data_IF_555708054671
#
_entry.id   IF_555708054671
#
_cell.length_a   1.000
_cell.length_b   1.000
_cell.length_c   1.000
_cell.angle_alpha   90.00
_cell.angle_beta   90.00
_cell.angle_gamma   90.00
#
_symmetry.space_group_name_H-M   'P 1'
#
loop_
_entity.id
_entity.type
_entity.pdbx_description
1 polymer ?
#
# COMPACT_ATOMS: atom_id res chain seq x y z
N UNK A 1 16.26 -5.39 -0.73
CA UNK A 1 15.62 -4.57 -1.43
C UNK A 1 15.09 -3.14 -0.73
N UNK A 2 16.33 -1.91 -0.38
CA UNK A 2 15.71 -0.79 0.30
C UNK A 2 14.22 -0.25 -0.63
N UNK A 3 13.21 -0.63 -0.26
CA UNK A 3 12.09 0.48 -0.77
C UNK A 3 11.68 1.58 0.12
N UNK A 4 12.79 2.45 -0.46
CA UNK A 4 12.74 3.94 -0.20
C UNK A 4 12.01 4.82 -0.48
N UNK A 5 10.27 4.23 -0.90
CA UNK A 5 9.52 4.52 -2.11
C UNK A 5 8.32 4.79 -0.87
N UNK A 6 8.57 4.98 0.32
CA UNK A 6 7.23 5.32 1.46
C UNK A 6 8.43 5.59 2.39
N UNK A 7 8.05 7.02 3.29
CA UNK A 7 8.38 7.55 4.25
C UNK A 7 7.82 6.40 5.48
N UNK A 8 8.30 6.17 6.31
CA UNK A 8 8.28 5.39 6.90
C UNK A 8 7.25 6.06 8.56
N UNK A 9 6.34 5.60 8.90
CA UNK A 9 5.24 6.32 9.22
C UNK A 9 3.96 6.86 8.37
N UNK A 10 3.87 6.69 7.06
CA UNK A 10 3.08 7.12 6.03
C UNK A 10 2.13 5.86 6.15
N UNK A 11 0.92 6.93 5.90
CA UNK A 11 -0.39 6.33 6.35
C UNK A 11 -1.30 5.92 4.50
N UNK A 12 -1.54 5.13 4.57
CA UNK A 12 -2.43 4.47 3.38
C UNK A 12 -3.48 4.56 3.72
N UNK A 13 -4.50 4.43 2.91
CA UNK A 13 -6.11 4.44 2.86
C UNK A 13 -6.58 3.51 2.32
N UNK A 14 -6.87 2.77 2.80
CA UNK A 14 -7.55 1.55 1.63
C UNK A 14 -8.70 1.56 1.23
N UNK A 15 -9.85 1.90 0.19
CA UNK A 15 -10.93 1.99 -0.46
C UNK A 15 -11.37 1.21 -1.37
N UNK A 16 -12.16 0.74 -0.56
CA UNK A 16 -12.91 -0.60 -1.63
C UNK A 16 -14.10 -0.07 -2.06
N UNK A 17 -14.43 0.58 -3.12
CA UNK A 17 -15.33 0.80 -3.51
C UNK A 17 -16.78 -0.25 -3.82
N UNK A 18 -16.82 -1.38 -4.38
CA UNK A 18 -17.24 -2.54 -4.92
C UNK A 18 -17.81 -2.96 -3.88
N UNK A 19 -17.15 -3.08 -2.45
CA UNK A 19 -17.55 -3.83 -1.08
C UNK A 19 -18.29 -3.24 -0.18
N UNK A 20 -17.87 -1.42 -0.24
CA UNK A 20 -17.94 -0.53 0.33
C UNK A 20 -16.98 -0.95 1.91
N UNK A 21 -15.60 -1.75 2.00
CA UNK A 21 -14.62 -1.33 3.13
C UNK A 21 -14.21 -0.48 2.79
N UNK A 22 -13.28 -0.34 4.05
CA UNK A 22 -12.53 0.95 4.32
C UNK A 22 -11.37 0.70 5.12
N UNK A 23 -10.38 0.54 4.94
CA UNK A 23 -8.86 0.48 5.91
C UNK A 23 -8.07 1.60 6.18
N UNK A 24 -7.03 1.18 7.15
CA UNK A 24 -6.06 2.18 6.97
C UNK A 24 -4.58 1.30 7.37
N UNK A 25 -3.03 1.37 6.75
CA UNK A 25 -2.31 0.99 7.36
C UNK A 25 -1.20 1.96 7.18
N UNK A 26 -0.02 1.47 7.86
CA UNK A 26 0.98 2.51 7.93
C UNK A 26 1.84 1.54 7.76
N UNK A 27 2.68 2.22 6.65
CA UNK A 27 4.04 1.64 6.39
C UNK A 27 5.28 2.05 7.06
N UNK A 28 6.23 0.64 7.33
CA UNK A 28 7.69 0.51 8.15
C UNK A 28 8.33 1.16 7.87
N UNK A 29 9.87 1.49 8.71
CA UNK A 29 11.09 1.15 7.98
C UNK A 29 11.58 0.28 6.74
N UNK A 30 10.88 -0.63 6.80
CA UNK A 30 11.54 -1.97 5.96
C UNK A 30 10.63 -2.00 4.51
N UNK A 31 9.78 -1.12 4.63
CA UNK A 31 8.45 -1.11 3.37
C UNK A 31 7.28 -2.09 3.62
N UNK A 32 7.26 -2.87 4.59
CA UNK A 32 5.83 -3.53 5.15
C UNK A 32 5.18 -3.11 5.30
N UNK A 33 3.87 -3.31 5.43
CA UNK A 33 2.28 -2.41 5.88
C UNK A 33 1.65 -2.96 6.96
N UNK A 34 1.83 -2.09 8.03
CA UNK A 34 0.71 -2.45 9.59
C UNK A 34 -0.85 -2.38 9.08
N UNK A 35 -1.81 -3.10 9.00
CA UNK A 35 -2.86 -2.47 9.20
C UNK A 35 -3.32 -2.33 9.97
N UNK A 36 -4.28 -1.59 10.12
CA UNK A 36 -5.00 -0.49 11.33
C UNK A 36 -5.79 -1.88 11.80
N UNK A 37 -6.20 -2.85 12.87
CA UNK A 37 -6.93 -3.67 13.73
C UNK A 37 -6.15 -4.69 13.28
N UNK A 38 -4.86 -5.06 12.78
CA UNK A 38 -3.95 -6.11 12.77
C UNK A 38 -3.18 -6.01 13.20
N UNK A 39 -2.66 -7.25 13.95
CA UNK A 39 -1.45 -7.07 14.81
C UNK A 39 -0.42 -7.68 14.10
N UNK A 40 -0.39 -8.43 13.00
CA UNK A 40 0.83 -8.62 11.76
C UNK A 40 1.37 -7.69 11.34
N UNK A 41 2.35 -7.52 10.62
CA UNK A 41 2.85 -6.77 9.80
C UNK A 41 2.99 -7.42 8.38
N UNK A 42 2.58 -6.76 7.20
CA UNK A 42 2.24 -7.42 6.06
C UNK A 42 3.42 -6.92 5.16
N UNK A 43 4.69 -7.95 4.54
CA UNK A 43 5.57 -7.69 3.49
C UNK A 43 5.07 -7.60 2.22
N UNK A 44 3.77 -7.56 2.08
CA UNK A 44 3.32 -6.70 0.19
C UNK A 44 1.64 -5.72 0.93
N UNK A 45 1.91 -5.25 -0.39
CA UNK A 45 0.18 -4.64 0.07
C UNK A 45 -0.97 -5.53 -0.80
N UNK A 46 -0.48 -6.31 -1.58
CA UNK A 46 -1.46 -7.59 -1.91
C UNK A 46 -2.15 -8.23 -0.31
N UNK A 47 -1.39 -8.89 0.22
CA UNK A 47 -1.23 -9.37 1.41
C UNK A 47 -1.93 -8.87 2.57
N UNK A 48 -2.09 -7.40 2.46
CA UNK A 48 -2.38 -6.82 3.56
C UNK A 48 -4.03 -6.33 3.08
N UNK A 49 -4.25 -6.25 1.57
CA UNK A 49 -5.32 -5.65 1.60
C UNK A 49 -6.12 -7.39 0.97
N UNK A 50 -5.38 -8.37 1.20
CA UNK A 50 -6.31 -9.50 1.58
C UNK A 50 -6.74 -10.13 3.21
N UNK A 51 -5.88 -9.50 3.90
CA UNK A 51 -6.11 -9.63 5.64
C UNK A 51 -7.31 -8.57 5.81
N UNK A 52 -7.57 -7.85 4.87
CA UNK A 52 -8.76 -6.78 4.87
C UNK A 52 -10.34 -7.31 4.56
N UNK A 53 -9.57 -8.08 3.01
CA UNK A 53 -11.36 -8.22 2.55
C UNK A 53 -11.27 -9.48 2.25
N UNK A 54 -10.55 -10.65 3.25
CA UNK A 54 -10.57 -11.97 3.24
C UNK A 54 -10.36 -12.92 1.98
N UNK A 55 -10.00 -11.63 0.89
CA UNK A 55 -9.93 -12.29 -0.31
C UNK A 55 -8.62 -12.20 -0.95
N UNK A 56 -7.99 -13.08 -2.43
CA UNK A 56 -6.91 -12.38 -3.17
C UNK A 56 -7.07 -11.08 -3.62
N UNK A 57 -6.62 -10.08 -4.21
CA UNK A 57 -7.30 -8.96 -4.58
C UNK A 57 -6.25 -8.13 -4.61
N UNK A 58 -5.87 -7.39 -5.90
CA UNK A 58 -4.93 -6.27 -6.10
C UNK A 58 -4.80 -5.14 -5.11
N UNK A 59 -3.93 -5.33 -4.28
CA UNK A 59 -4.09 -4.49 -3.31
C UNK A 59 -2.89 -2.88 -3.75
N UNK A 60 -2.48 -2.68 -4.64
CA UNK A 60 -1.61 -1.82 -5.39
C UNK A 60 -2.46 -0.82 -5.92
N UNK A 61 -3.92 -1.13 -6.44
CA UNK A 61 -4.57 -0.08 -6.77
C UNK A 61 -5.52 0.41 -5.77
N UNK A 62 -5.68 -0.35 -4.39
CA UNK A 62 -6.44 -0.22 -3.70
C UNK A 62 -6.01 0.97 -2.31
N UNK A 63 -4.83 0.84 -1.91
CA UNK A 63 -4.13 1.20 -1.12
C UNK A 63 -4.15 3.09 -2.02
N UNK A 64 -4.65 3.75 -1.56
CA UNK A 64 -4.27 5.44 -1.76
C UNK A 64 -3.45 5.88 -0.50
N UNK A 65 -2.42 6.74 -1.19
CA UNK A 65 -1.80 7.92 -0.43
C UNK A 65 -2.97 9.30 0.19
N UNK A 66 -2.32 9.85 0.85
CA UNK A 66 -3.14 10.99 1.80
C UNK A 66 -3.18 12.05 0.49
N UNK A 67 -2.36 11.89 -0.76
CA UNK A 67 -2.11 12.61 -1.84
C UNK A 67 -2.60 12.45 -3.15
N UNK A 68 -3.90 11.12 -3.01
CA UNK A 68 -4.78 11.32 -3.85
C UNK A 68 -4.01 9.88 -4.77
N UNK A 69 -3.17 9.60 -4.61
CA UNK A 69 -1.98 8.82 -5.68
C UNK A 69 -2.24 7.34 -4.67
N UNK A 70 -2.30 6.18 -6.02
CA UNK A 70 -2.33 5.25 -5.55
C UNK A 70 -0.73 4.61 -5.37
N UNK A 71 -0.68 3.32 -4.71
CA UNK A 71 0.37 2.32 -4.98
C UNK A 71 1.27 2.29 -5.99
N UNK A 72 0.33 1.68 -6.65
CA UNK A 72 0.41 0.97 -8.57
C UNK A 72 0.85 2.51 -9.46
N UNK A 73 0.45 3.72 -9.38
CA UNK A 73 0.81 4.94 -9.51
C UNK A 73 2.26 5.38 -9.25
N UNK A 74 2.59 5.25 -7.84
CA UNK A 74 4.18 5.46 -7.41
C UNK A 74 5.08 4.63 -8.04
N UNK A 75 4.92 3.10 -8.08
CA UNK A 75 5.60 2.03 -8.48
C UNK A 75 5.86 2.33 -9.85
N UNK A 76 4.85 2.60 -10.79
CA UNK A 76 4.84 3.23 -12.03
C UNK A 76 5.80 4.31 -12.46
N UNK A 77 5.21 5.50 -11.72
CA UNK A 77 6.41 6.81 -11.90
C UNK A 77 7.89 6.40 -11.06
N UNK A 78 8.08 5.35 -10.43
CA UNK A 78 9.61 4.72 -10.04
C UNK A 78 10.26 4.18 -11.28
N UNK A 79 9.18 2.95 -11.72
CA UNK A 79 9.97 2.72 -12.78
C UNK A 79 9.94 3.61 -14.16
N UNK A 80 9.52 4.00 -14.14
CA UNK A 80 9.51 5.45 -15.59
C UNK A 80 10.36 6.04 -15.41
N UNK A 81 10.83 6.31 -14.01
CA UNK A 81 11.82 6.78 -12.96
C UNK A 81 13.35 7.19 -13.20
N UNK A 82 13.05 5.85 -13.26
CA UNK A 82 14.92 4.89 -13.48
C UNK A 82 15.40 5.09 -14.78
N UNK A 83 15.10 6.08 -15.62
CA UNK A 83 16.28 6.57 -16.91
C UNK A 83 16.00 8.12 -17.48
N UNK A 84 17.14 8.39 -17.17
CA UNK A 84 17.65 9.66 -17.38
C UNK A 84 18.76 10.12 -16.45
N UNK A 85 19.52 9.77 -16.65
CA UNK A 85 20.81 10.28 -16.38
C UNK A 85 21.47 10.88 -17.66
#
# INVERSE_FOLDING_TARGET
MKAGLLAEGTILAFHQRRAGRQGRAVVTSDGQLIVDGQAAVFPSPSKAAEAITGNVINGWTLWQLPDGRTLDDLRRDLAQGRHGG
#
